data_IF_376006491072
#
_entry.id   IF_376006491072
#
_cell.length_a   1.000
_cell.length_b   1.000
_cell.length_c   1.000
_cell.angle_alpha   90.00
_cell.angle_beta   90.00
_cell.angle_gamma   90.00
#
_symmetry.space_group_name_H-M   'P 1'
#
loop_
_entity.id
_entity.type
_entity.pdbx_description
1 polymer ?
#
# COMPACT_ATOMS: atom_id res chain seq x y z
N UNK A 1 24.18 44.16 74.14
CA UNK A 1 24.75 43.10 73.77
C UNK A 1 23.73 42.21 72.99
N UNK A 2 23.02 41.91 72.11
CA UNK A 2 22.22 40.92 71.54
C UNK A 2 22.45 40.75 70.16
N UNK A 3 22.93 39.98 70.21
CA UNK A 3 23.39 39.44 68.50
C UNK A 3 22.47 38.64 68.38
N UNK A 4 22.23 38.46 66.64
CA UNK A 4 20.89 38.09 65.93
C UNK A 4 21.45 37.04 65.74
N UNK A 5 20.25 35.86 66.30
CA UNK A 5 19.79 34.22 65.82
C UNK A 5 19.41 34.14 64.56
N UNK A 6 21.17 33.39 64.22
CA UNK A 6 21.08 32.58 62.53
C UNK A 6 19.34 31.44 63.24
N UNK A 7 19.00 31.35 61.79
CA UNK A 7 17.87 30.25 61.59
C UNK A 7 18.59 29.04 60.81
N UNK A 8 18.71 28.31 62.62
CA UNK A 8 19.33 26.54 62.30
C UNK A 8 18.54 26.19 61.15
N UNK A 9 19.22 25.36 60.47
CA UNK A 9 19.18 24.06 59.83
C UNK A 9 17.84 23.86 58.75
N UNK A 10 18.24 24.58 57.63
CA UNK A 10 17.20 23.39 56.54
C UNK A 10 17.62 22.60 56.07
N UNK A 11 17.45 21.29 56.95
CA UNK A 11 17.65 19.81 56.56
C UNK A 11 17.48 19.71 55.12
N UNK A 12 18.63 19.20 54.39
CA UNK A 12 18.53 19.51 52.82
C UNK A 12 17.46 17.95 52.54
N UNK A 13 16.25 18.72 52.07
CA UNK A 13 15.78 17.82 51.34
C UNK A 13 16.07 16.85 50.87
N UNK A 14 15.51 14.99 51.03
CA UNK A 14 15.89 14.27 49.87
C UNK A 14 15.94 14.07 48.95
N UNK A 15 16.92 13.87 48.03
CA UNK A 15 16.48 13.91 46.69
C UNK A 15 15.13 13.10 46.03
N UNK A 16 14.30 13.64 45.51
CA UNK A 16 13.58 12.39 44.74
C UNK A 16 13.99 11.13 44.04
N UNK A 17 13.66 10.09 44.05
CA UNK A 17 14.02 9.06 43.76
C UNK A 17 14.30 8.84 42.51
N UNK A 18 15.04 8.73 41.94
CA UNK A 18 15.44 9.10 40.12
C UNK A 18 13.82 8.26 39.35
N UNK A 19 13.36 8.81 38.81
CA UNK A 19 12.31 8.15 38.11
C UNK A 19 12.53 7.16 37.07
N UNK A 20 12.01 5.92 37.43
CA UNK A 20 12.56 4.83 35.98
C UNK A 20 12.52 5.90 34.85
N UNK A 21 13.54 5.02 33.96
CA UNK A 21 13.44 5.37 32.62
C UNK A 21 12.14 5.35 32.22
N UNK A 22 11.27 7.13 31.82
CA UNK A 22 10.66 6.61 30.46
C UNK A 22 11.05 5.72 29.78
N UNK A 23 10.43 4.61 29.40
CA UNK A 23 10.57 3.71 28.03
C UNK A 23 10.26 4.50 27.04
N UNK A 24 11.46 5.48 26.38
CA UNK A 24 11.10 6.12 25.10
C UNK A 24 10.64 5.34 24.31
N UNK A 25 9.43 5.72 24.13
CA UNK A 25 8.34 4.52 23.23
C UNK A 25 8.82 3.93 22.09
N UNK A 26 10.12 3.05 22.38
CA UNK A 26 10.72 2.00 21.45
C UNK A 26 10.07 2.08 19.90
N UNK A 27 10.38 3.16 19.43
CA UNK A 27 9.45 3.44 18.26
C UNK A 27 9.57 1.79 17.28
N UNK A 28 8.07 1.81 17.43
CA UNK A 28 7.99 0.32 17.60
C UNK A 28 8.37 -0.43 16.29
N UNK A 29 9.07 -1.09 16.41
CA UNK A 29 9.61 -1.72 14.85
C UNK A 29 9.06 -2.70 14.46
N UNK A 30 8.54 -1.43 12.98
CA UNK A 30 7.88 -2.52 12.05
C UNK A 30 7.33 -3.88 12.21
N UNK A 31 6.30 -4.41 12.73
CA UNK A 31 6.40 -6.06 12.69
C UNK A 31 6.84 -6.25 11.25
N UNK A 32 7.32 -7.54 11.00
CA UNK A 32 7.84 -8.36 9.85
C UNK A 32 6.96 -7.88 8.85
N UNK A 33 5.61 -8.39 9.23
CA UNK A 33 3.89 -9.09 8.37
C UNK A 33 4.02 -7.74 7.97
N UNK A 34 4.20 -6.69 8.56
CA UNK A 34 3.47 -5.08 7.63
C UNK A 34 4.78 -4.53 6.87
N UNK A 35 5.96 -4.93 7.13
CA UNK A 35 7.45 -5.13 5.99
C UNK A 35 6.83 -5.70 4.93
N UNK A 36 6.68 -7.30 4.96
CA UNK A 36 6.55 -8.12 3.90
C UNK A 36 4.87 -7.48 3.51
N UNK A 37 4.15 -6.96 3.69
CA UNK A 37 3.00 -6.72 3.55
C UNK A 37 3.45 -5.33 2.26
N UNK A 38 4.09 -4.80 2.89
CA UNK A 38 4.45 -3.64 1.99
C UNK A 38 5.27 -3.87 0.60
N UNK A 39 6.38 -5.14 0.61
CA UNK A 39 6.85 -5.27 -0.74
C UNK A 39 5.91 -6.27 -1.20
N UNK A 40 5.00 -6.71 -0.80
CA UNK A 40 3.95 -7.68 -1.68
C UNK A 40 3.42 -6.27 -2.83
N UNK A 41 2.47 -5.83 -1.57
CA UNK A 41 2.43 -4.42 -2.66
C UNK A 41 3.05 -3.37 -3.22
N UNK A 42 3.95 -3.36 -3.42
CA UNK A 42 5.32 -2.95 -4.10
C UNK A 42 5.30 -3.37 -5.50
N UNK A 43 5.00 -5.13 -5.18
CA UNK A 43 4.91 -6.29 -6.17
C UNK A 43 4.17 -6.01 -7.10
N UNK A 44 3.04 -5.92 -6.20
CA UNK A 44 1.60 -5.15 -7.46
C UNK A 44 1.90 -4.27 -7.92
N UNK A 45 2.20 -3.06 -7.19
CA UNK A 45 1.82 -1.77 -8.01
C UNK A 45 2.94 -2.08 -9.28
N UNK A 46 4.59 -2.62 -9.31
CA UNK A 46 5.25 -2.52 -10.32
C UNK A 46 5.10 -4.02 -11.43
N UNK A 47 4.10 -4.83 -11.04
CA UNK A 47 3.52 -5.72 -12.22
C UNK A 47 2.51 -5.17 -12.53
N UNK A 48 1.52 -4.52 -12.08
CA UNK A 48 0.22 -3.39 -12.95
C UNK A 48 0.61 -3.08 -13.87
N UNK A 49 2.26 -1.72 -13.65
CA UNK A 49 2.96 -0.76 -14.39
C UNK A 49 3.83 -1.39 -15.71
N UNK A 50 4.35 -2.66 -15.50
CA UNK A 50 4.20 -3.62 -16.38
C UNK A 50 3.75 -3.75 -17.42
N UNK A 51 2.49 -4.25 -16.95
CA UNK A 51 1.34 -5.29 -17.48
C UNK A 51 0.60 -3.77 -18.38
N UNK A 52 0.00 -2.74 -17.79
CA UNK A 52 0.11 -1.23 -18.51
C UNK A 52 1.21 -0.89 -19.37
N UNK A 53 2.32 -1.06 -19.53
CA UNK A 53 3.35 -0.50 -20.59
C UNK A 53 3.33 -1.85 -21.74
N UNK A 54 2.78 -2.93 -21.51
CA UNK A 54 3.20 -3.81 -22.43
C UNK A 54 1.85 -3.19 -23.11
N UNK A 55 0.53 -3.26 -22.53
CA UNK A 55 -0.92 -3.17 -22.71
C UNK A 55 -0.34 -2.16 -24.23
N UNK A 56 0.07 -0.98 -23.28
CA UNK A 56 0.49 0.38 -23.87
C UNK A 56 1.15 0.05 -25.42
N UNK A 57 2.31 -0.75 -25.20
CA UNK A 57 3.36 -0.68 -26.19
C UNK A 57 2.65 -1.78 -27.37
N UNK A 58 2.15 -2.86 -27.01
CA UNK A 58 1.55 -3.80 -27.85
C UNK A 58 0.32 -3.42 -28.62
N UNK A 59 -0.26 -2.27 -28.42
CA UNK A 59 -1.85 -1.16 -28.96
C UNK A 59 -1.59 -1.58 -30.23
N UNK A 60 -1.19 -1.48 -31.07
CA UNK A 60 -0.89 -1.35 -32.55
C UNK A 60 -1.00 -2.98 -33.11
N UNK A 61 -0.36 -3.95 -32.73
CA UNK A 61 -0.48 -5.17 -32.86
C UNK A 61 -1.83 -5.81 -32.46
N UNK A 62 -2.36 -5.21 -31.25
CA UNK A 62 -3.77 -5.66 -30.98
C UNK A 62 -4.68 -5.50 -31.90
N UNK A 63 -4.61 -4.21 -32.53
CA UNK A 63 -5.33 -3.52 -33.51
C UNK A 63 -5.36 -4.24 -35.16
N UNK A 64 -3.92 -4.13 -35.07
CA UNK A 64 -4.06 -5.25 -36.02
C UNK A 64 -4.98 -6.85 -36.42
N UNK A 65 -4.79 -7.38 -35.41
CA UNK A 65 -5.19 -8.74 -34.61
C UNK A 65 -7.01 -8.28 -34.70
N UNK A 66 -7.32 -7.05 -34.48
CA UNK A 66 -8.80 -6.92 -34.33
C UNK A 66 -9.50 -6.88 -35.65
N UNK A 67 -8.37 -5.76 -36.58
CA UNK A 67 -8.88 -5.43 -38.20
C UNK A 67 -9.25 -6.91 -38.82
N UNK A 68 -8.14 -8.15 -38.16
CA UNK A 68 -8.96 -9.30 -38.71
C UNK A 68 -9.54 -10.61 -38.50
N UNK A 69 -10.00 -9.82 -37.12
CA UNK A 69 -11.52 -10.38 -36.83
C UNK A 69 -12.55 -9.89 -36.85
N UNK A 70 -13.89 -10.83 -36.90
CA UNK A 70 -14.66 -10.13 -38.13
C UNK A 70 -15.89 -10.61 -36.95
N UNK A 71 -16.18 -9.51 -36.00
CA UNK A 71 -17.14 -9.24 -35.08
C UNK A 71 -18.58 -8.65 -35.80
N UNK A 72 -19.61 -9.32 -35.34
CA UNK A 72 -21.02 -9.52 -36.22
C UNK A 72 -21.29 -7.72 -35.78
N UNK A 73 -21.52 -6.71 -36.85
CA UNK A 73 -22.28 -5.74 -36.49
C UNK A 73 -21.11 -4.50 -36.21
N UNK A 74 -20.15 -4.28 -36.35
CA UNK A 74 -18.94 -3.38 -36.53
C UNK A 74 -18.15 -3.68 -37.93
N UNK A 75 -17.79 -2.21 -38.31
CA UNK A 75 -16.59 -2.76 -39.28
C UNK A 75 -15.31 -2.53 -38.54
N UNK A 76 -14.25 -3.37 -39.50
CA UNK A 76 -12.98 -3.44 -39.32
C UNK A 76 -12.48 -2.38 -38.44
N UNK A 77 -12.32 -1.16 -39.32
CA UNK A 77 -11.82 0.31 -38.68
C UNK A 77 -12.31 0.35 -37.30
N UNK A 78 -13.59 0.60 -36.73
CA UNK A 78 -14.03 0.66 -35.34
C UNK A 78 -13.82 -0.51 -34.55
N UNK A 79 -13.59 -1.33 -35.01
CA UNK A 79 -12.96 -2.82 -34.02
C UNK A 79 -11.72 -2.43 -34.02
N UNK A 80 -10.66 -1.72 -34.39
CA UNK A 80 -9.34 -1.09 -34.08
C UNK A 80 -9.44 -0.43 -33.51
N UNK A 81 -10.37 1.10 -33.64
CA UNK A 81 -10.32 2.29 -33.16
C UNK A 81 -11.01 1.99 -31.21
N UNK A 82 -11.83 1.25 -31.20
CA UNK A 82 -12.47 0.75 -30.14
C UNK A 82 -11.01 0.16 -29.56
N UNK A 83 -10.45 -0.78 -29.90
CA UNK A 83 -8.86 -1.46 -29.38
C UNK A 83 -8.05 -0.51 -29.08
N UNK A 84 -7.42 0.24 -30.09
CA UNK A 84 -6.38 1.23 -29.48
C UNK A 84 -7.05 2.13 -28.29
N UNK A 85 -7.94 2.54 -28.75
CA UNK A 85 -8.98 3.22 -27.34
C UNK A 85 -8.69 2.55 -26.37
N UNK A 86 -9.49 1.39 -25.88
CA UNK A 86 -9.39 0.43 -25.11
C UNK A 86 -7.93 0.13 -24.46
N UNK A 87 -7.28 0.21 -25.35
CA UNK A 87 -5.68 -0.39 -24.95
C UNK A 87 -5.11 1.17 -23.87
N UNK A 88 -5.40 2.16 -24.50
CA UNK A 88 -5.04 3.39 -23.79
C UNK A 88 -5.42 3.66 -22.84
N UNK A 89 -6.65 3.85 -22.55
CA UNK A 89 -7.52 4.03 -21.44
C UNK A 89 -7.21 3.04 -20.30
N UNK A 90 -6.94 1.69 -20.97
CA UNK A 90 -6.34 0.71 -19.84
C UNK A 90 -5.47 0.62 -18.88
N UNK A 91 -4.49 1.40 -20.15
CA UNK A 91 -3.40 1.71 -19.53
C UNK A 91 -2.71 2.79 -18.91
N UNK A 92 -3.44 3.78 -19.32
CA UNK A 92 -3.67 4.59 -18.22
C UNK A 92 -4.39 5.01 -16.98
N UNK A 93 -5.33 4.07 -16.94
CA UNK A 93 -5.74 3.52 -15.69
C UNK A 93 -5.11 2.76 -14.85
N UNK A 94 -4.24 1.83 -15.09
CA UNK A 94 -3.47 0.81 -14.51
C UNK A 94 -1.83 1.39 -14.24
N UNK A 95 -1.40 2.62 -14.96
CA UNK A 95 -0.78 2.91 -14.27
C UNK A 95 -0.92 4.26 -13.20
N UNK A 96 -1.64 4.59 -13.08
CA UNK A 96 -2.72 5.73 -11.70
C UNK A 96 -2.92 4.78 -11.14
N UNK A 97 -3.60 3.39 -11.03
CA UNK A 97 -3.50 2.27 -10.06
C UNK A 97 -2.38 2.21 -9.38
N UNK A 98 -1.05 1.43 -10.44
CA UNK A 98 -0.10 1.34 -10.12
C UNK A 98 0.65 2.57 -9.06
N UNK A 99 0.34 3.66 -9.38
CA UNK A 99 0.52 4.70 -8.71
C UNK A 99 0.53 5.10 -7.42
N UNK A 100 -1.46 5.31 -7.20
CA UNK A 100 -2.28 4.88 -6.12
C UNK A 100 -1.45 3.75 -4.98
N UNK A 101 -1.21 2.35 -5.88
CA UNK A 101 -1.27 1.34 -4.70
C UNK A 101 0.14 1.46 -4.21
N UNK A 102 1.35 1.90 -4.69
CA UNK A 102 2.43 2.11 -4.35
C UNK A 102 2.45 3.05 -3.30
N UNK A 103 1.83 4.45 -3.77
CA UNK A 103 2.06 5.72 -2.90
C UNK A 103 0.83 5.01 -1.60
N UNK A 104 -0.27 4.51 -1.72
CA UNK A 104 -0.91 3.76 -0.16
C UNK A 104 -0.01 2.63 0.29
N UNK A 105 1.26 1.81 -0.33
CA UNK A 105 1.89 1.21 0.52
C UNK A 105 2.84 1.90 0.92
N UNK A 106 3.69 3.00 0.34
CA UNK A 106 4.09 4.25 1.44
C UNK A 106 3.35 4.47 2.66
N UNK A 107 2.22 4.41 3.18
CA UNK A 107 1.52 4.66 3.87
C UNK A 107 1.63 3.98 4.80
N UNK A 108 1.05 2.67 4.58
CA UNK A 108 1.16 1.44 5.58
C UNK A 108 2.46 1.23 6.61
N UNK A 109 3.03 1.61 6.13
CA UNK A 109 4.03 1.41 7.10
C UNK A 109 4.15 2.84 8.11
N UNK A 110 3.34 3.72 8.10
CA UNK A 110 3.44 4.80 8.99
C UNK A 110 1.97 4.01 9.99
N UNK A 111 1.31 2.89 9.79
CA UNK A 111 0.35 2.50 10.73
C UNK A 111 -0.56 3.54 10.06
N UNK A 112 -0.93 3.71 9.14
CA UNK A 112 -1.99 4.64 8.40
C UNK A 112 -3.29 3.53 8.41
N UNK A 113 -4.60 3.44 9.21
CA UNK A 113 -5.65 2.09 9.19
C UNK A 113 -6.52 2.93 7.80
N UNK A 114 -6.34 3.69 7.50
CA UNK A 114 -7.27 4.53 5.74
C UNK A 114 -6.23 3.70 4.71
N UNK A 115 -5.17 3.52 4.98
CA UNK A 115 -4.41 2.64 4.10
C UNK A 115 -4.53 1.57 3.71
N UNK A 116 -5.05 0.79 4.60
CA UNK A 116 -5.75 -0.77 4.99
C UNK A 116 -6.73 -1.07 3.80
N UNK A 117 -7.26 -0.04 4.11
CA UNK A 117 -8.99 -0.52 3.77
C UNK A 117 -8.97 -0.21 2.65
N UNK A 118 -7.75 1.03 1.56
CA UNK A 118 -7.98 1.84 0.41
C UNK A 118 -6.88 0.30 0.25
N UNK A 119 -6.04 -0.48 0.43
CA UNK A 119 -5.50 -1.79 -0.56
C UNK A 119 -6.27 -2.84 -0.03
N UNK A 120 -7.06 -3.29 0.43
CA UNK A 120 -8.05 -4.14 0.65
C UNK A 120 -9.04 -4.16 -0.95
N UNK A 121 -10.36 -2.67 -0.81
CA UNK A 121 -10.58 -2.81 -1.41
C UNK A 121 -10.03 -2.54 -3.43
N UNK A 122 -8.79 -1.90 -3.45
CA UNK A 122 -7.86 -2.03 -4.74
C UNK A 122 -7.23 -3.90 -4.95
N UNK A 123 -7.26 -4.28 -3.86
CA UNK A 123 -6.62 -5.39 -3.92
C UNK A 123 -7.75 -6.58 -4.36
N UNK A 124 -8.80 -6.59 -4.14
CA UNK A 124 -10.04 -7.54 -4.05
C UNK A 124 -10.43 -6.96 -6.02
N UNK A 125 -10.14 -5.32 -5.90
CA UNK A 125 -10.80 -5.10 -7.37
C UNK A 125 -9.39 -5.81 -8.42
N UNK A 126 -8.48 -5.52 -8.02
CA UNK A 126 -7.23 -6.37 -8.75
C UNK A 126 -7.64 -7.89 -9.11
N UNK A 127 -7.59 -8.33 -8.27
CA UNK A 127 -7.89 -9.85 -8.10
C UNK A 127 -8.94 -9.97 -9.25
N UNK A 128 -10.33 -9.49 -8.86
CA UNK A 128 -11.17 -10.08 -9.99
C UNK A 128 -10.84 -9.40 -11.15
N UNK A 129 -10.81 -8.67 -11.64
CA UNK A 129 -10.12 -8.01 -12.99
C UNK A 129 -9.36 -8.82 -13.38
N UNK A 130 -7.90 -9.46 -12.95
CA UNK A 130 -7.51 -10.31 -13.42
C UNK A 130 -8.19 -11.85 -13.82
N UNK A 131 -9.24 -12.36 -13.37
CA UNK A 131 -9.89 -13.49 -13.72
C UNK A 131 -10.79 -13.25 -14.95
N UNK A 132 -10.96 -12.42 -15.44
CA UNK A 132 -11.33 -11.86 -16.75
C UNK A 132 -10.51 -12.15 -17.84
N UNK A 133 -8.89 -12.13 -17.88
CA UNK A 133 -8.53 -11.84 -18.99
C UNK A 133 -7.17 -12.66 -18.65
N UNK A 134 -7.41 -14.19 -18.07
CA UNK A 134 -6.52 -14.90 -17.36
C UNK A 134 -5.20 -15.15 -17.85
N UNK A 135 -4.00 -14.36 -17.45
CA UNK A 135 -2.57 -13.82 -17.94
C UNK A 135 -1.72 -14.97 -16.88
N UNK A 136 -0.86 -15.25 -16.80
CA UNK A 136 0.41 -15.65 -15.99
C UNK A 136 0.94 -14.57 -15.39
N UNK A 137 1.02 -13.23 -15.77
CA UNK A 137 1.84 -11.70 -15.12
C UNK A 137 -0.18 -11.21 -14.26
N UNK A 138 -0.95 -11.76 -14.41
CA UNK A 138 -2.23 -11.24 -14.36
C UNK A 138 -2.19 -12.14 -12.56
N UNK A 139 -2.37 -13.12 -12.97
CA UNK A 139 -2.34 -14.62 -11.52
C UNK A 139 -1.19 -13.74 -10.68
N UNK A 140 -0.03 -13.43 -11.25
CA UNK A 140 1.42 -13.26 -10.53
C UNK A 140 0.84 -11.97 -9.61
N UNK A 141 0.00 -11.04 -10.27
CA UNK A 141 -0.53 -9.77 -9.99
C UNK A 141 -1.31 -10.18 -8.27
N UNK A 142 -2.18 -11.02 -8.97
CA UNK A 142 -3.37 -11.03 -8.13
C UNK A 142 -2.89 -12.05 -6.55
N UNK A 143 -1.71 -13.10 -6.46
CA UNK A 143 -1.36 -13.52 -6.17
C UNK A 143 -0.57 -12.21 -4.93
N UNK A 144 -0.01 -11.64 -5.14
CA UNK A 144 0.71 -11.09 -4.73
C UNK A 144 -0.25 -9.81 -3.82
N UNK A 145 -1.31 -9.45 -4.75
CA UNK A 145 -2.31 -8.76 -3.77
C UNK A 145 -2.97 -9.60 -2.89
N UNK A 146 -3.36 -10.60 -2.75
CA UNK A 146 -3.89 -11.38 -1.75
C UNK A 146 -2.97 -11.45 -0.63
N UNK A 147 -1.33 -11.96 -1.06
CA UNK A 147 -0.65 -12.15 0.36
C UNK A 147 -0.53 -11.11 0.63
N UNK A 148 -0.46 -9.53 -0.17
CA UNK A 148 -0.57 -8.39 0.81
C UNK A 148 -1.79 -7.94 1.30
N UNK A 149 -2.59 -8.69 1.31
CA UNK A 149 -4.33 -8.61 1.93
C UNK A 149 -4.37 -9.39 3.84
N UNK A 150 -3.86 -10.13 3.16
CA UNK A 150 -3.27 -11.58 4.40
C UNK A 150 -2.17 -11.05 5.54
N UNK A 151 -1.08 -10.58 4.82
CA UNK A 151 0.02 -10.29 5.49
C UNK A 151 -0.90 -8.80 6.41
N UNK A 152 -1.47 -7.73 5.96
CA UNK A 152 -1.95 -6.98 6.43
C UNK A 152 -3.07 -7.28 8.01
N UNK A 153 -3.68 -8.31 7.90
CA UNK A 153 -4.62 -8.61 8.64
C UNK A 153 -4.17 -9.56 9.49
N UNK A 154 -2.94 -10.22 9.56
CA UNK A 154 -2.17 -10.81 11.02
C UNK A 154 -2.30 -10.04 12.08
N UNK A 155 -2.38 -10.52 13.18
CA UNK A 155 -2.26 -10.56 14.49
C UNK A 155 -0.94 -9.39 14.89
N UNK A 156 0.10 -9.65 14.78
CA UNK A 156 1.01 -8.85 14.88
C UNK A 156 1.05 -7.13 13.67
N UNK A 157 0.46 -7.44 12.84
CA UNK A 157 0.34 -6.14 11.75
C UNK A 157 -0.98 -5.31 12.26
N UNK A 158 -2.09 -6.35 13.21
CA UNK A 158 -3.20 -5.69 13.72
C UNK A 158 -3.13 -4.76 14.76
N UNK A 159 -2.22 -5.35 16.25
CA UNK A 159 -2.04 -4.74 17.50
C UNK A 159 -0.63 -3.45 16.78
N UNK A 160 0.03 -3.51 15.52
CA UNK A 160 0.64 -2.28 15.46
C UNK A 160 -0.15 -1.12 14.51
N UNK A 161 -1.24 -1.90 13.72
CA UNK A 161 -2.26 -0.28 13.38
C UNK A 161 -2.94 0.06 14.74
N UNK A 162 -3.59 -1.10 15.81
CA UNK A 162 -4.21 -0.13 16.65
C UNK A 162 -3.04 0.80 17.69
N UNK A 163 -2.14 0.55 18.19
CA UNK A 163 -0.92 1.04 18.87
C UNK A 163 -0.93 2.39 18.00
N UNK A 164 -0.80 2.42 16.63
CA UNK A 164 -0.71 3.81 15.74
C UNK A 164 -2.04 4.63 15.70
N UNK A 165 -2.96 4.30 15.68
CA UNK A 165 -4.06 4.83 16.26
C UNK A 165 -4.48 5.42 17.53
N UNK A 166 -3.73 4.83 18.48
CA UNK A 166 -3.76 5.23 19.54
C UNK A 166 -2.70 6.58 20.28
N UNK A 167 -1.80 6.33 19.12
CA UNK A 167 -0.86 7.68 19.33
C UNK A 167 -1.12 9.05 18.55
N UNK A 168 -2.38 8.91 17.91
CA UNK A 168 -2.81 9.98 17.31
C UNK A 168 -4.13 10.61 17.76
#
# INVERSE_FOLDING_TARGET
>A
MTTPQEPEGREPFPAPPPLPPLDEPAATAQPREVQLAFWLWIATAVLIFVTSAILFFGRNTAAEQARNSQVQGMSPEQLEAASVLAAIVLSLVGVVLAAFVGWTATKLRTGATWARISLTIAGIAIILFNMIGFSALGLLTAFAAFGGIIMMYLKPANDFFVAAKQRR
#
